data_IF_564396560739
#
_entry.id   IF_564396560739
#
_cell.length_a   1.000
_cell.length_b   1.000
_cell.length_c   1.000
_cell.angle_alpha   90.00
_cell.angle_beta   90.00
_cell.angle_gamma   90.00
#
_symmetry.space_group_name_H-M   'P 1'
#
loop_
_entity.id
_entity.type
_entity.pdbx_description
1 polymer ?
#
# COMPACT_ATOMS: atom_id res chain seq x y z
N UNK A 1 -2.56 -14.73 -0.47
CA UNK A 1 -3.32 -13.77 -0.22
C UNK A 1 -3.84 -13.12 -1.89
N UNK A 2 -4.65 -13.90 -2.38
CA UNK A 2 -5.29 -13.31 -3.86
C UNK A 2 -6.20 -12.54 -4.19
N UNK A 3 -5.46 -11.07 -4.48
CA UNK A 3 -6.80 -10.34 -4.82
C UNK A 3 -7.13 -10.07 -6.00
N UNK A 4 -8.32 -9.92 -6.59
CA UNK A 4 -8.64 -9.43 -7.50
C UNK A 4 -8.69 -8.08 -7.85
N UNK A 5 -7.97 -7.33 -9.19
CA UNK A 5 -8.12 -5.75 -9.24
C UNK A 5 -8.89 -5.62 -10.72
N UNK A 6 -9.68 -4.49 -10.57
CA UNK A 6 -10.50 -4.04 -12.38
C UNK A 6 -9.38 -2.39 -12.02
N UNK A 7 -8.51 -2.11 -13.46
CA UNK A 7 -7.89 -0.89 -13.19
C UNK A 7 -7.83 -0.51 -14.75
N UNK A 8 -8.02 0.64 -14.96
CA UNK A 8 -8.00 2.16 -16.04
C UNK A 8 -6.99 1.86 -16.66
N UNK A 9 -6.75 2.04 -17.54
CA UNK A 9 -5.49 2.08 -18.34
C UNK A 9 -4.44 3.79 -17.87
N UNK A 10 -5.38 4.31 -17.25
CA UNK A 10 -4.52 5.96 -16.76
C UNK A 10 -4.09 5.25 -15.37
N UNK A 11 -4.78 4.63 -14.63
CA UNK A 11 -4.06 4.32 -13.13
C UNK A 11 -2.86 3.46 -13.62
N UNK A 12 -3.27 2.12 -14.44
CA UNK A 12 -2.10 1.64 -14.58
C UNK A 12 -0.74 2.13 -15.05
N UNK A 13 -1.25 3.31 -15.77
CA UNK A 13 0.23 4.05 -16.23
C UNK A 13 1.04 4.66 -15.50
N UNK A 14 0.06 5.47 -14.28
CA UNK A 14 0.55 6.32 -13.11
C UNK A 14 0.83 5.17 -12.25
N UNK A 15 0.54 4.00 -11.85
CA UNK A 15 1.21 2.91 -10.98
C UNK A 15 2.57 2.13 -11.58
N UNK A 16 2.54 2.45 -12.48
CA UNK A 16 3.86 1.63 -13.49
C UNK A 16 4.86 2.72 -13.30
N UNK A 17 4.10 4.22 -13.08
CA UNK A 17 5.68 5.28 -13.28
C UNK A 17 5.78 5.56 -12.01
N UNK A 18 5.16 4.89 -10.85
CA UNK A 18 5.58 4.75 -9.02
C UNK A 18 5.89 3.45 -9.18
N UNK A 19 6.27 2.47 -9.77
CA UNK A 19 6.29 1.21 -9.14
C UNK A 19 7.79 0.94 -8.75
N UNK A 20 7.11 0.24 -7.53
CA UNK A 20 8.80 0.09 -6.45
C UNK A 20 8.82 -1.59 -6.59
N UNK A 21 9.85 -2.23 -5.72
CA UNK A 21 9.73 -3.27 -6.05
C UNK A 21 8.94 -4.09 -5.47
N UNK A 22 8.51 -5.15 -5.80
CA UNK A 22 6.94 -5.78 -5.92
C UNK A 22 7.05 -6.40 -4.01
N UNK A 23 8.10 -6.53 -3.37
CA UNK A 23 8.04 -6.58 -2.04
C UNK A 23 8.02 -5.77 -1.02
N UNK A 24 7.98 -4.21 -1.42
CA UNK A 24 7.72 -2.76 -1.05
C UNK A 24 6.13 -2.53 -1.35
N UNK A 25 5.60 -3.01 -2.07
CA UNK A 25 4.43 -2.42 -2.71
C UNK A 25 3.41 -2.83 -2.02
N UNK A 26 3.34 -5.25 -2.07
CA UNK A 26 2.45 -5.59 -1.54
C UNK A 26 2.30 -5.63 -0.07
N UNK A 27 3.50 -5.00 1.05
CA UNK A 27 3.06 -5.51 2.16
C UNK A 27 2.42 -3.44 2.53
N UNK A 28 2.46 -2.18 1.24
CA UNK A 28 2.11 -1.18 1.66
C UNK A 28 1.65 -0.92 0.41
N UNK A 29 0.39 -0.99 0.05
CA UNK A 29 -0.54 -0.52 -1.05
C UNK A 29 -1.49 0.67 -0.66
N UNK A 30 -1.56 1.11 0.76
CA UNK A 30 -2.01 2.06 1.02
C UNK A 30 -0.93 3.39 0.50
N UNK A 31 0.35 3.38 0.66
CA UNK A 31 1.15 4.40 -0.76
C UNK A 31 0.48 5.01 -1.60
N UNK A 32 -0.02 3.76 -2.56
CA UNK A 32 -0.42 4.32 -3.83
C UNK A 32 -1.76 5.32 -3.71
N UNK A 33 -2.67 5.17 -2.58
CA UNK A 33 -3.76 5.67 -2.40
C UNK A 33 -3.23 7.34 -2.04
N UNK A 34 -2.03 6.89 -1.05
CA UNK A 34 -1.42 8.54 -0.42
C UNK A 34 -0.99 9.22 -1.23
N UNK A 35 -0.32 8.61 -2.19
CA UNK A 35 0.57 9.45 -3.50
C UNK A 35 -0.33 9.86 -4.60
N UNK A 36 -1.75 9.42 -4.45
CA UNK A 36 -2.56 9.71 -5.66
C UNK A 36 -2.59 9.43 -6.82
N UNK A 37 -1.26 7.48 -6.89
CA UNK A 37 -1.50 7.03 -8.25
C UNK A 37 -2.38 6.29 -9.00
N UNK A 38 -3.24 6.38 -7.70
CA UNK A 38 -4.70 5.43 -7.85
C UNK A 38 -5.76 6.01 -6.96
N UNK A 39 -6.65 5.71 -7.78
CA UNK A 39 -8.37 5.73 -6.85
C UNK A 39 -8.52 4.39 -6.29
N UNK A 40 -8.72 4.20 -5.42
CA UNK A 40 -9.09 2.62 -5.17
C UNK A 40 -10.41 2.32 -4.45
N UNK A 41 -11.34 1.83 -4.60
CA UNK A 41 -12.61 1.69 -4.58
C UNK A 41 -12.74 -0.09 -5.03
N UNK A 42 -13.60 -0.58 -3.49
CA UNK A 42 -14.21 -1.59 -3.14
C UNK A 42 -15.53 -2.04 -4.59
N UNK A 43 -15.55 -2.93 -5.48
CA UNK A 43 -16.50 -3.83 -6.10
C UNK A 43 -16.88 -4.49 -5.25
N UNK A 44 -18.36 -4.37 -5.26
CA UNK A 44 -19.29 -5.27 -4.84
C UNK A 44 -20.51 -6.04 -5.86
N UNK A 45 -20.54 -7.04 -6.35
CA UNK A 45 -19.70 -8.29 -5.47
C UNK A 45 -17.66 -8.32 -5.77
N UNK A 46 -17.20 -9.41 -4.81
CA UNK A 46 -16.23 -9.36 -5.86
C UNK A 46 -15.82 -10.09 -7.05
N UNK A 47 -15.30 -9.49 -7.76
CA UNK A 47 -14.86 -10.00 -8.90
C UNK A 47 -13.98 -11.51 -9.48
N UNK A 48 -13.15 -11.64 -8.62
CA UNK A 48 -12.22 -12.97 -8.51
C UNK A 48 -12.37 -13.57 -7.02
N UNK A 49 -12.67 -14.45 -7.26
CA UNK A 49 -12.72 -15.67 -5.65
C UNK A 49 -11.11 -16.27 -5.79
N UNK A 50 -10.64 -16.84 -4.13
CA UNK A 50 -9.51 -17.34 -4.19
C UNK A 50 -9.77 -18.20 -4.74
N UNK A 51 -8.30 -19.08 -5.14
CA UNK A 51 -7.81 -20.68 -6.04
C UNK A 51 -7.32 -21.12 -4.56
N UNK A 52 -7.60 -22.21 -4.52
CA UNK A 52 -6.92 -23.38 -3.29
C UNK A 52 -5.80 -23.29 -3.12
N UNK A 53 -4.69 -22.31 -4.04
CA UNK A 53 -3.30 -22.53 -4.02
C UNK A 53 -2.96 -21.20 -3.53
N UNK A 54 -4.26 -20.11 -2.91
CA UNK A 54 -3.60 -18.76 -2.69
C UNK A 54 -3.22 -18.60 -1.25
N UNK A 55 -3.30 -19.75 -0.56
CA UNK A 55 -2.61 -20.32 1.05
C UNK A 55 -1.03 -20.09 0.89
N UNK A 56 -0.46 -21.08 -0.56
CA UNK A 56 1.21 -21.40 -0.33
C UNK A 56 2.04 -20.37 -0.97
N UNK A 57 1.05 -19.05 -2.37
CA UNK A 57 1.84 -18.32 -2.52
C UNK A 57 2.03 -16.73 -1.54
N UNK A 58 3.46 -16.91 -1.09
CA UNK A 58 4.15 -16.20 -0.22
C UNK A 58 5.49 -15.37 -0.74
N UNK A 59 5.75 -14.16 -1.02
CA UNK A 59 6.45 -13.78 -1.95
C UNK A 59 8.14 -13.67 -0.55
N UNK A 60 7.77 -13.77 0.81
CA UNK A 60 8.84 -13.74 1.83
C UNK A 60 9.92 -15.16 1.59
N UNK A 61 10.24 -15.34 0.47
CA UNK A 61 11.16 -17.00 0.40
C UNK A 61 12.64 -16.20 0.36
N UNK A 62 12.41 -15.10 -0.04
CA UNK A 62 14.00 -13.84 -0.02
C UNK A 62 14.11 -12.86 1.11
N UNK A 63 14.92 -12.88 2.04
CA UNK A 63 15.09 -11.68 3.10
C UNK A 63 15.05 -10.31 2.35
N UNK A 64 14.07 -9.10 3.04
CA UNK A 64 13.98 -8.10 2.52
C UNK A 64 15.11 -7.35 3.07
N UNK A 65 16.16 -6.61 2.04
CA UNK A 65 17.19 -5.77 1.84
C UNK A 65 17.20 -4.22 2.66
N UNK A 66 16.75 -4.11 3.88
CA UNK A 66 16.34 -3.24 4.72
C UNK A 66 16.94 -2.19 4.30
N UNK A 67 18.28 -1.88 4.15
CA UNK A 67 19.11 -0.85 3.75
C UNK A 67 18.24 -0.14 2.50
N UNK A 68 18.21 -0.91 1.28
CA UNK A 68 17.52 -0.88 0.15
C UNK A 68 16.06 0.08 0.64
N UNK A 69 15.34 -0.49 0.77
CA UNK A 69 13.63 -0.38 1.43
C UNK A 69 14.08 0.99 2.28
N UNK A 70 14.85 1.30 3.12
CA UNK A 70 14.98 2.75 3.80
C UNK A 70 14.99 3.70 2.85
N UNK A 71 16.17 3.81 2.04
CA UNK A 71 16.57 4.47 1.04
C UNK A 71 15.37 4.87 0.51
N UNK A 72 14.58 4.10 -0.31
CA UNK A 72 13.49 3.82 -1.35
C UNK A 72 12.50 4.67 -0.53
N UNK A 73 12.64 3.99 0.66
CA UNK A 73 10.81 4.85 1.80
C UNK A 73 11.48 6.75 2.15
N UNK A 74 12.89 6.60 2.06
CA UNK A 74 13.17 8.31 2.33
C UNK A 74 12.77 9.23 1.33
N UNK A 75 13.33 8.80 -0.01
CA UNK A 75 13.29 9.14 -1.03
C UNK A 75 11.61 9.55 -1.85
N UNK A 76 10.81 8.21 -1.31
CA UNK A 76 8.78 8.61 -0.94
C UNK A 76 8.90 9.54 -0.35
N UNK A 77 9.05 9.74 1.14
CA UNK A 77 8.92 11.10 2.12
C UNK A 77 9.12 12.31 1.86
N UNK A 78 10.31 12.57 0.87
CA UNK A 78 10.70 13.40 0.89
C UNK A 78 10.12 13.90 -0.37
N UNK A 79 9.30 13.44 -1.31
CA UNK A 79 8.59 14.03 -2.70
C UNK A 79 7.12 14.09 -2.29
N UNK A 80 6.70 13.24 -0.55
CA UNK A 80 5.43 13.11 -0.09
C UNK A 80 4.51 14.45 -0.68
N UNK A 81 3.66 14.57 -1.12
CA UNK A 81 3.05 16.24 -1.51
C UNK A 81 2.58 16.56 -0.26
N UNK A 82 2.53 17.72 -0.28
CA UNK A 82 1.81 18.47 1.04
C UNK A 82 0.80 17.87 1.72
N UNK A 83 0.00 17.85 0.65
CA UNK A 83 -1.93 17.49 1.33
C UNK A 83 -1.29 16.08 1.86
N UNK A 84 -0.70 15.40 2.05
CA UNK A 84 -0.42 14.09 2.33
C UNK A 84 0.19 14.01 4.19
N UNK A 85 1.14 14.98 3.93
CA UNK A 85 2.22 15.26 4.86
C UNK A 85 1.20 15.84 5.95
N UNK A 86 -0.03 16.91 5.64
CA UNK A 86 -0.95 17.34 6.51
C UNK A 86 -1.82 16.77 7.07
N UNK A 87 -2.52 15.31 5.85
CA UNK A 87 -3.55 14.05 6.03
C UNK A 87 -3.18 13.74 7.26
N UNK A 88 -1.20 12.99 7.31
CA UNK A 88 -1.03 12.46 8.58
C UNK A 88 -1.02 13.33 9.86
N UNK A 89 -0.32 14.47 9.77
CA UNK A 89 -0.38 14.80 11.15
C UNK A 89 -1.41 15.19 11.42
N UNK A 90 -2.94 15.64 10.38
CA UNK A 90 -3.79 15.89 11.54
C UNK A 90 -4.27 14.39 12.09
N UNK A 91 -4.03 13.43 11.33
CA UNK A 91 -4.57 11.46 11.68
C UNK A 91 -3.84 11.73 13.21
N UNK A 92 -2.48 12.13 13.23
CA UNK A 92 -1.76 12.03 14.27
C UNK A 92 -2.73 12.67 15.34
N UNK A 93 -2.80 14.09 15.54
CA UNK A 93 -3.38 14.35 16.67
C UNK A 93 -4.94 14.58 16.93
N UNK A 94 -5.87 14.21 16.19
CA UNK A 94 -6.81 14.12 16.26
C UNK A 94 -7.30 12.95 16.15
N UNK A 95 -7.11 11.56 15.53
CA UNK A 95 -7.43 10.64 15.56
C UNK A 95 -6.31 9.00 16.53
N UNK A 96 -5.02 9.52 15.93
CA UNK A 96 -4.75 8.72 17.28
C UNK A 96 -4.77 8.73 18.51
N UNK A 97 -4.67 10.14 19.15
CA UNK A 97 -5.22 9.97 20.64
C UNK A 97 -6.61 9.24 21.01
N UNK A 98 -7.06 9.12 20.35
CA UNK A 98 -8.92 8.30 20.40
C UNK A 98 -8.91 7.11 20.22
N UNK A 99 -7.91 6.32 19.69
CA UNK A 99 -7.42 4.94 19.44
C UNK A 99 -7.04 4.22 20.49
N UNK A 100 -7.32 3.46 21.06
CA UNK A 100 -6.81 2.64 22.04
C UNK A 100 -6.67 1.37 21.03
N UNK A 101 -5.46 1.51 21.09
CA UNK A 101 -4.80 0.29 20.26
C UNK A 101 -4.74 -1.13 21.04
N UNK A 102 -6.28 -1.91 21.41
CA UNK A 102 -5.68 -2.85 22.10
C UNK A 102 -4.96 -3.95 21.38
N UNK A 103 -3.36 -4.60 21.88
CA UNK A 103 -3.29 -5.37 21.16
C UNK A 103 -3.66 -6.85 22.17
N UNK A 104 -4.19 -7.46 20.66
CA UNK A 104 -4.31 -8.63 21.26
C UNK A 104 -3.38 -9.70 21.36
N UNK A 105 -3.31 -10.25 22.81
CA UNK A 105 -1.97 -11.15 23.18
C UNK A 105 -2.38 -12.41 22.57
#
# INVERSE_FOLDING_TARGET
>A
MTHGYIINRTAARNMAAGLYPVWMVADKFSIFQDYSFCQVRAVVPPVILHSIHAAQSHISITPKPEAARNAIWQSLKARAPWKVKCKHLLWGLLVRPFLSIVKQR
#
